data_IF_000308450454
#
_entry.id   IF_000308450454
#
_cell.length_a   1.000
_cell.length_b   1.000
_cell.length_c   1.000
_cell.angle_alpha   90.00
_cell.angle_beta   90.00
_cell.angle_gamma   90.00
#
_symmetry.space_group_name_H-M   'P 1'
#
loop_
_entity.id
_entity.type
_entity.pdbx_description
1 polymer ?
#
# COMPACT_ATOMS: atom_id res chain seq x y z
N UNK A 1 -3.72 39.06 1.74
CA UNK A 1 -4.01 37.90 2.37
C UNK A 1 -3.00 36.89 2.77
N UNK A 2 -2.51 36.33 3.44
CA UNK A 2 -1.80 35.23 3.28
C UNK A 2 -2.36 34.22 3.84
N UNK A 3 -3.26 33.26 2.76
CA UNK A 3 -3.94 32.06 2.55
C UNK A 3 -3.32 31.18 3.91
N UNK A 4 -3.46 30.86 5.32
CA UNK A 4 -3.56 30.22 5.68
C UNK A 4 -3.98 28.63 5.79
N UNK A 5 -3.57 27.93 4.51
CA UNK A 5 -3.48 26.76 4.25
C UNK A 5 -3.15 25.85 5.27
N UNK A 6 -4.48 24.83 5.48
CA UNK A 6 -3.92 23.79 6.55
C UNK A 6 -2.96 22.95 6.33
N UNK A 7 -1.73 22.97 7.46
CA UNK A 7 -0.70 22.54 6.97
C UNK A 7 -1.07 20.64 8.17
N UNK A 8 -0.56 19.95 7.65
CA UNK A 8 -0.97 18.32 8.00
C UNK A 8 0.31 18.15 9.18
N UNK A 9 -0.45 18.01 10.20
CA UNK A 9 0.35 17.45 11.33
C UNK A 9 1.31 16.54 11.51
N UNK A 10 1.02 15.90 10.46
CA UNK A 10 2.22 14.54 10.14
C UNK A 10 3.01 14.47 9.27
N UNK A 11 4.72 13.97 9.18
CA UNK A 11 4.68 14.00 8.01
C UNK A 11 4.51 13.65 6.77
N UNK A 12 4.35 13.90 5.42
CA UNK A 12 4.29 13.92 4.49
C UNK A 12 5.59 14.18 3.70
N UNK A 13 6.25 13.09 3.26
CA UNK A 13 7.36 13.34 2.74
C UNK A 13 7.27 13.31 1.45
N UNK A 14 6.60 11.76 0.89
CA UNK A 14 7.06 11.75 -0.51
C UNK A 14 5.59 12.52 -0.95
N UNK A 15 6.30 13.00 -2.52
CA UNK A 15 5.11 13.82 -3.40
C UNK A 15 4.56 12.81 -3.94
N UNK A 16 3.24 13.52 -4.64
CA UNK A 16 2.20 12.69 -5.06
C UNK A 16 2.62 11.81 -6.39
N UNK A 17 3.39 11.84 -7.33
CA UNK A 17 3.67 11.18 -8.13
C UNK A 17 4.22 9.78 -7.52
N UNK A 18 5.20 9.63 -6.47
CA UNK A 18 5.71 8.70 -6.08
C UNK A 18 4.50 8.18 -5.34
N UNK A 19 3.91 8.65 -4.05
CA UNK A 19 2.59 7.92 -3.55
C UNK A 19 1.51 7.08 -4.75
N UNK A 20 1.21 7.73 -6.17
CA UNK A 20 0.70 7.19 -7.06
C UNK A 20 1.51 5.73 -7.42
N UNK A 21 2.71 5.79 -7.82
CA UNK A 21 3.67 4.57 -8.23
C UNK A 21 3.68 3.92 -7.45
N UNK A 22 4.30 4.30 -6.10
CA UNK A 22 3.94 3.01 -5.37
C UNK A 22 2.71 2.48 -4.75
N UNK A 23 1.55 3.18 -4.53
CA UNK A 23 0.40 2.13 -4.17
C UNK A 23 -0.12 1.36 -5.54
N UNK A 24 0.38 1.56 -6.52
CA UNK A 24 -0.07 1.10 -8.03
C UNK A 24 1.02 -0.45 -8.22
N UNK A 25 2.22 0.02 -7.31
CA UNK A 25 2.93 -1.27 -7.42
C UNK A 25 2.70 -2.34 -6.44
N UNK A 26 1.80 -1.44 -5.37
CA UNK A 26 1.54 -2.49 -4.24
C UNK A 26 -0.05 -3.39 -4.44
N UNK A 27 -0.65 -2.56 -5.31
CA UNK A 27 -1.99 -2.94 -5.65
C UNK A 27 -1.45 -4.04 -6.83
N UNK A 28 -0.75 -4.00 -7.60
CA UNK A 28 -0.72 -5.19 -8.52
C UNK A 28 0.09 -5.97 -8.38
N UNK A 29 0.99 -6.21 -7.28
CA UNK A 29 2.00 -6.99 -6.38
C UNK A 29 0.89 -7.72 -5.29
N UNK A 30 -0.20 -7.13 -4.65
CA UNK A 30 -1.43 -7.87 -4.38
C UNK A 30 -2.03 -8.84 -4.84
N UNK A 31 -2.39 -8.10 -6.13
CA UNK A 31 -3.70 -8.92 -6.95
C UNK A 31 -3.13 -10.18 -7.57
N UNK A 32 -1.81 -9.77 -8.02
CA UNK A 32 -1.27 -10.89 -8.52
C UNK A 32 -1.01 -12.41 -7.90
N UNK A 33 -0.33 -11.84 -6.89
CA UNK A 33 0.08 -13.41 -5.63
C UNK A 33 -1.33 -14.11 -5.56
N UNK A 34 -2.90 -12.74 -4.95
CA UNK A 34 -3.96 -13.10 -4.49
C UNK A 34 -4.29 -14.51 -5.83
N UNK A 35 -4.20 -14.02 -7.26
CA UNK A 35 -4.94 -14.75 -8.01
C UNK A 35 -3.50 -15.85 -7.86
N UNK A 36 -2.84 -16.03 -7.90
CA UNK A 36 -1.75 -17.49 -8.07
C UNK A 36 -2.03 -18.38 -6.61
N UNK A 37 -2.28 -17.75 -5.51
CA UNK A 37 -3.34 -18.60 -4.21
C UNK A 37 -4.03 -19.05 -4.64
N UNK A 38 -5.22 -18.17 -5.04
CA UNK A 38 -6.94 -18.81 -5.82
C UNK A 38 -6.45 -19.46 -6.79
N UNK A 39 -6.05 -19.65 -7.75
CA UNK A 39 -5.43 -20.63 -8.58
C UNK A 39 -5.18 -22.34 -7.91
N UNK A 40 -4.23 -22.00 -7.18
CA UNK A 40 -3.91 -23.50 -6.68
C UNK A 40 -4.66 -23.79 -5.60
N UNK A 41 -5.35 -23.06 -4.93
CA UNK A 41 -6.25 -23.08 -4.03
C UNK A 41 -7.36 -24.09 -4.64
N UNK A 42 -7.27 -23.59 -5.56
CA UNK A 42 -8.98 -24.02 -6.70
C UNK A 42 -8.84 -25.13 -7.42
N UNK A 43 -7.59 -25.53 -7.98
CA UNK A 43 -6.61 -26.81 -8.49
C UNK A 43 -6.35 -27.84 -7.31
N UNK A 44 -6.22 -27.75 -6.46
CA UNK A 44 -6.16 -28.47 -4.97
C UNK A 44 -7.36 -29.19 -4.78
N UNK A 45 -8.56 -28.69 -4.95
CA UNK A 45 -10.05 -28.49 -4.37
C UNK A 45 -10.30 -28.21 -3.27
N UNK A 46 -9.40 -26.94 -2.50
CA UNK A 46 -9.59 -25.87 -1.14
C UNK A 46 -10.53 -25.12 -1.75
N UNK A 47 -10.95 -24.49 -2.78
CA UNK A 47 -11.97 -23.72 -3.26
C UNK A 47 -13.30 -24.33 -3.71
N UNK A 48 -14.48 -24.00 -2.75
CA UNK A 48 -15.58 -24.47 -3.10
C UNK A 48 -16.25 -24.13 -4.34
N UNK A 49 -16.62 -24.77 -5.70
CA UNK A 49 -17.53 -24.36 -6.57
C UNK A 49 -18.35 -23.15 -6.27
N UNK A 50 -19.10 -23.77 -5.43
CA UNK A 50 -20.10 -22.78 -4.90
C UNK A 50 -19.95 -21.34 -3.92
N UNK A 51 -18.39 -20.99 -3.58
CA UNK A 51 -18.45 -19.64 -3.10
C UNK A 51 -17.43 -18.94 -4.41
N UNK A 52 -17.02 -19.92 -5.38
CA UNK A 52 -16.41 -19.39 -6.82
C UNK A 52 -17.77 -18.54 -7.32
N UNK A 53 -18.70 -19.44 -7.79
CA UNK A 53 -19.84 -19.10 -8.63
C UNK A 53 -20.67 -17.41 -8.11
N UNK A 54 -20.68 -17.57 -6.67
CA UNK A 54 -21.41 -16.54 -5.93
C UNK A 54 -19.91 -15.09 -5.94
N UNK A 55 -18.80 -15.29 -6.24
CA UNK A 55 -18.21 -14.27 -6.60
C UNK A 55 -18.25 -13.72 -7.76
N UNK A 56 -18.01 -14.68 -8.49
CA UNK A 56 -18.63 -14.65 -10.13
C UNK A 56 -19.96 -13.76 -10.34
N UNK A 57 -20.90 -14.23 -9.78
CA UNK A 57 -22.48 -13.71 -9.82
C UNK A 57 -22.14 -12.40 -9.22
N UNK A 58 -21.75 -11.98 -7.93
CA UNK A 58 -21.66 -10.52 -7.10
C UNK A 58 -20.64 -9.59 -8.40
N UNK A 59 -19.60 -10.41 -8.89
CA UNK A 59 -18.94 -9.47 -9.93
C UNK A 59 -19.48 -9.04 -10.93
N UNK A 60 -20.05 -10.09 -11.80
CA UNK A 60 -21.16 -9.60 -12.86
C UNK A 60 -22.51 -8.78 -12.63
N UNK A 61 -23.17 -8.80 -11.16
CA UNK A 61 -24.06 -7.70 -10.82
C UNK A 61 -23.80 -6.53 -10.69
N UNK A 62 -22.40 -6.14 -10.55
CA UNK A 62 -21.45 -4.89 -10.59
C UNK A 62 -21.22 -4.49 -11.90
N UNK A 63 -21.78 -5.02 -13.26
CA UNK A 63 -21.44 -4.70 -14.73
C UNK A 63 -19.68 -4.69 -14.75
N UNK A 64 -19.51 -5.43 -13.71
CA UNK A 64 -18.16 -5.30 -14.25
C UNK A 64 -17.53 -6.57 -15.21
N UNK A 65 -16.55 -6.04 -15.68
CA UNK A 65 -15.55 -7.23 -17.27
C UNK A 65 -15.08 -8.30 -17.07
N UNK A 66 -15.69 -9.33 -17.20
CA UNK A 66 -14.74 -10.83 -17.08
C UNK A 66 -13.55 -10.31 -16.61
N UNK A 67 -13.22 -11.37 -15.75
CA UNK A 67 -11.81 -11.33 -15.35
C UNK A 67 -10.97 -13.24 -15.58
N UNK A 68 -9.98 -12.65 -16.04
CA UNK A 68 -9.04 -14.05 -16.52
C UNK A 68 -8.44 -14.88 -14.72
N UNK A 69 -8.75 -16.35 -15.14
CA UNK A 69 -8.88 -16.87 -13.50
C UNK A 69 -9.79 -16.10 -12.22
N UNK A 70 -8.73 -15.72 -11.16
CA UNK A 70 -9.39 -14.93 -10.25
C UNK A 70 -8.84 -13.36 -10.06
N UNK A 71 -8.26 -12.99 -11.10
CA UNK A 71 -7.80 -11.77 -10.93
C UNK A 71 -8.80 -10.73 -11.08
N UNK A 72 -9.40 -10.80 -9.86
CA UNK A 72 -10.52 -9.38 -9.52
C UNK A 72 -9.79 -8.30 -8.69
N UNK A 73 -10.56 -7.26 -8.56
CA UNK A 73 -9.93 -6.47 -7.60
C UNK A 73 -9.59 -6.62 -6.01
N UNK A 74 -8.78 -6.07 -6.05
CA UNK A 74 -7.89 -6.91 -4.47
C UNK A 74 -9.44 -6.70 -3.12
N UNK A 75 -10.24 -6.08 -2.96
CA UNK A 75 -11.33 -5.96 -2.71
C UNK A 75 -12.27 -7.36 -2.76
N UNK A 76 -12.72 -7.71 -3.63
CA UNK A 76 -13.42 -8.90 -4.09
C UNK A 76 -12.27 -10.36 -3.82
N UNK A 77 -10.89 -10.37 -4.47
CA UNK A 77 -9.94 -11.43 -3.74
C UNK A 77 -9.88 -11.70 -2.33
N UNK A 78 -9.84 -10.55 -1.51
CA UNK A 78 -10.09 -10.80 0.17
C UNK A 78 -10.74 -10.96 0.30
N UNK A 79 -12.00 -10.72 0.06
CA UNK A 79 -13.46 -11.45 0.55
C UNK A 79 -13.77 -12.95 0.03
N UNK A 80 -13.20 -13.53 -1.03
CA UNK A 80 -13.06 -14.76 -1.43
C UNK A 80 -12.18 -15.63 -0.77
N UNK A 81 -11.38 -14.63 -0.44
CA UNK A 81 -9.86 -15.63 0.52
C UNK A 81 -10.65 -15.60 1.85
N UNK A 82 -11.13 -14.67 2.34
CA UNK A 82 -11.68 -14.74 3.80
C UNK A 82 -13.29 -15.28 3.83
N UNK A 83 -13.96 -15.42 2.96
CA UNK A 83 -15.35 -16.23 3.22
C UNK A 83 -14.86 -17.64 3.29
N UNK A 84 -13.32 -18.33 2.90
CA UNK A 84 -13.31 -19.36 2.57
C UNK A 84 -12.12 -19.66 3.33
N UNK A 85 -11.96 -19.04 4.23
CA UNK A 85 -10.32 -19.06 5.12
C UNK A 85 -10.82 -20.43 5.99
N UNK A 86 -11.05 -21.34 6.22
CA UNK A 86 -11.38 -22.26 6.36
C UNK A 86 -11.14 -23.75 5.86
N UNK A 87 -11.12 -23.50 4.63
CA UNK A 87 -10.79 -24.56 3.26
C UNK A 87 -9.31 -24.10 2.89
N UNK A 88 -9.05 -23.20 2.69
CA UNK A 88 -7.58 -22.80 2.56
C UNK A 88 -6.52 -23.01 3.07
N UNK A 89 -5.14 -23.54 2.63
CA UNK A 89 -3.70 -23.47 3.33
C UNK A 89 -3.39 -22.52 2.99
N UNK A 90 -3.43 -21.46 3.84
CA UNK A 90 -2.17 -20.55 4.17
C UNK A 90 -0.39 -20.75 4.25
N UNK A 91 0.47 -19.89 3.89
CA UNK A 91 1.63 -19.97 3.95
C UNK A 91 2.08 -19.25 5.26
N UNK A 92 3.42 -18.86 5.32
CA UNK A 92 4.47 -18.84 6.68
C UNK A 92 3.83 -18.99 8.00
N UNK A 93 4.20 -17.96 8.81
CA UNK A 93 3.58 -18.13 10.05
C UNK A 93 1.38 -18.18 10.23
N UNK A 94 1.50 -17.57 9.31
CA UNK A 94 -0.47 -18.36 9.31
C UNK A 94 -0.34 -18.99 9.15
N UNK A 95 0.31 -20.22 8.52
CA UNK A 95 -0.46 -21.81 8.79
C UNK A 95 -0.62 -22.21 9.82
N UNK A 96 0.13 -21.98 11.01
CA UNK A 96 0.27 -22.43 12.16
C UNK A 96 -0.54 -21.58 13.84
N UNK A 97 -0.74 -20.26 12.78
CA UNK A 97 -1.22 -19.31 13.80
C UNK A 97 -2.08 -18.51 13.50
N UNK A 98 -3.87 -19.03 13.96
CA UNK A 98 -4.74 -18.77 13.83
C UNK A 98 -5.54 -17.20 13.85
N UNK A 99 -4.30 -16.63 15.37
CA UNK A 99 -4.37 -15.37 15.84
C UNK A 99 -4.15 -14.46 14.33
N UNK A 100 -2.43 -14.76 13.79
CA UNK A 100 -2.07 -13.98 13.17
C UNK A 100 -2.74 -14.14 11.73
N UNK A 101 -3.19 -15.25 11.28
CA UNK A 101 -4.02 -15.19 9.89
C UNK A 101 -5.35 -14.25 9.66
N UNK A 102 -6.46 -14.78 10.71
CA UNK A 102 -7.25 -13.35 11.22
C UNK A 102 -6.70 -11.78 11.44
N UNK A 103 -5.47 -11.90 11.93
CA UNK A 103 -4.95 -9.93 12.29
C UNK A 103 -4.81 -9.79 10.57
N UNK A 104 -3.78 -10.73 9.45
CA UNK A 104 -3.52 -10.46 8.60
C UNK A 104 -4.86 -10.22 7.72
N UNK A 105 -5.83 -10.90 7.79
CA UNK A 105 -6.79 -10.39 6.94
C UNK A 105 -7.47 -9.36 7.15
N UNK A 106 -7.51 -9.14 8.44
CA UNK A 106 -8.20 -7.64 8.74
C UNK A 106 -7.17 -6.60 8.33
N UNK A 107 -5.71 -6.77 8.39
CA UNK A 107 -4.61 -5.58 7.58
C UNK A 107 -5.23 -5.40 6.30
N UNK A 108 -5.19 -6.38 5.78
CA UNK A 108 -5.69 -6.66 4.64
C UNK A 108 -6.92 -6.07 4.11
N UNK A 109 -7.94 -6.38 4.66
CA UNK A 109 -9.34 -5.43 4.69
C UNK A 109 -9.34 -4.15 4.71
N UNK A 110 -8.69 -3.31 5.73
CA UNK A 110 -7.76 -1.92 6.02
C UNK A 110 -6.71 -1.27 4.93
N UNK A 111 -5.90 -2.27 4.30
CA UNK A 111 -4.92 -1.44 3.47
C UNK A 111 -6.27 -1.84 2.20
N UNK A 112 -7.42 -2.28 1.54
CA UNK A 112 -8.01 -2.41 0.45
C UNK A 112 -9.08 -1.04 0.78
N UNK A 113 -9.53 -1.03 2.20
CA UNK A 113 -10.37 1.06 2.27
C UNK A 113 -9.39 1.87 1.91
N UNK A 114 -8.29 2.16 2.57
CA UNK A 114 -7.09 2.87 2.65
C UNK A 114 -6.61 3.33 1.53
N UNK A 115 -6.23 2.49 0.54
CA UNK A 115 -5.75 2.13 -0.53
C UNK A 115 -6.74 3.22 -1.70
N UNK A 116 -8.19 2.77 -1.23
CA UNK A 116 -9.10 3.36 -2.13
C UNK A 116 -9.40 4.64 -2.27
N UNK A 117 -8.65 5.49 -1.39
CA UNK A 117 -9.08 7.08 -0.96
C UNK A 117 -7.24 7.22 -1.92
N UNK A 118 -7.42 7.90 -2.56
CA UNK A 118 -6.39 8.21 -3.71
C UNK A 118 -6.13 10.38 -3.18
N UNK A 119 -6.15 9.91 -1.62
CA UNK A 119 -5.34 11.40 -1.57
C UNK A 119 -3.93 12.05 -2.33
N UNK A 120 -3.08 11.45 -2.37
CA UNK A 120 -1.57 11.47 -2.93
C UNK A 120 -0.82 12.35 -1.66
N UNK A 121 -1.46 12.20 -0.28
CA UNK A 121 -0.71 12.98 0.58
C UNK A 121 -0.98 12.17 1.62
N UNK A 122 -0.60 10.72 1.71
CA UNK A 122 -0.88 9.96 2.48
C UNK A 122 0.27 9.96 4.05
N UNK A 123 0.52 10.13 5.24
CA UNK A 123 1.43 10.08 6.12
C UNK A 123 2.39 8.99 6.35
N UNK A 124 3.46 9.79 6.36
CA UNK A 124 4.65 8.85 6.11
C UNK A 124 4.79 7.61 6.76
N UNK A 125 4.65 7.42 8.28
CA UNK A 125 3.47 6.64 8.93
C UNK A 125 2.95 5.33 8.48
N UNK A 126 1.55 6.11 8.18
CA UNK A 126 0.57 5.22 7.25
C UNK A 126 0.99 4.52 6.34
N UNK A 127 2.03 4.72 5.42
CA UNK A 127 2.52 4.16 4.19
C UNK A 127 3.27 3.23 4.38
N UNK A 128 4.45 3.34 5.60
CA UNK A 128 5.68 2.71 6.56
C UNK A 128 4.55 0.90 6.75
N UNK A 129 3.24 1.17 7.74
CA UNK A 129 2.22 0.40 7.89
C UNK A 129 1.66 -0.17 6.41
N UNK A 130 1.42 0.34 6.09
CA UNK A 130 0.83 -0.37 4.68
C UNK A 130 2.44 -1.59 3.91
N UNK A 131 3.08 -1.08 3.70
CA UNK A 131 4.56 -1.57 3.13
C UNK A 131 4.56 -3.40 4.03
N UNK A 132 5.02 -2.59 5.38
CA UNK A 132 4.43 -4.07 6.44
C UNK A 132 3.62 -4.79 6.37
N UNK A 133 2.50 -4.22 6.51
CA UNK A 133 1.45 -5.31 6.73
C UNK A 133 0.78 -6.37 5.09
N UNK A 134 1.50 -5.34 3.69
CA UNK A 134 1.66 -5.87 2.21
C UNK A 134 2.67 -7.32 2.39
N UNK A 135 3.42 -6.68 2.92
CA UNK A 135 5.00 -7.81 3.07
C UNK A 135 4.25 -9.40 3.94
N UNK A 136 3.24 -9.09 5.15
CA UNK A 136 3.00 -10.05 5.95
C UNK A 136 1.89 -10.62 5.58
N UNK A 137 1.17 -9.69 4.44
CA UNK A 137 -0.02 -10.96 3.41
C UNK A 137 0.88 -11.25 2.14
N UNK A 138 2.16 -10.73 1.43
CA UNK A 138 2.49 -11.23 0.26
C UNK A 138 2.83 -13.28 1.11
N UNK A 139 3.35 -13.10 1.91
CA UNK A 139 4.02 -14.04 3.22
C UNK A 139 2.66 -15.15 3.52
N UNK A 140 1.85 -14.61 3.74
CA UNK A 140 0.25 -15.52 3.86
C UNK A 140 0.27 -16.39 2.80
N UNK A 141 0.48 -15.57 1.98
CA UNK A 141 -0.45 -15.99 0.22
C UNK A 141 0.45 -16.90 -0.09
N UNK A 142 1.93 -17.01 0.56
CA UNK A 142 2.71 -18.20 -0.28
C UNK A 142 3.31 -17.43 -1.77
N UNK A 143 3.59 -16.06 -1.59
CA UNK A 143 4.28 -15.20 -3.04
C UNK A 143 5.46 -15.77 -2.78
N UNK A 144 6.32 -16.32 -4.13
CA UNK A 144 7.31 -16.53 -4.34
C UNK A 144 8.49 -15.23 -3.75
N UNK A 145 9.73 -16.17 -3.39
CA UNK A 145 10.63 -15.36 -2.58
C UNK A 145 11.43 -14.15 -3.66
N UNK A 146 10.96 -14.33 -5.25
CA UNK A 146 11.60 -12.79 -6.16
C UNK A 146 10.17 -11.79 -5.34
N UNK A 147 9.21 -12.20 -5.68
CA UNK A 147 7.80 -11.11 -4.78
C UNK A 147 8.01 -10.68 -4.14
N UNK A 148 8.39 -11.34 -2.85
CA UNK A 148 8.94 -10.91 -1.18
C UNK A 148 10.20 -9.89 -1.48
N UNK A 149 11.24 -10.21 -2.51
CA UNK A 149 12.27 -9.16 -2.32
C UNK A 149 12.06 -8.13 -3.11
N UNK A 150 11.29 -7.76 -4.47
CA UNK A 150 10.47 -6.91 -4.91
C UNK A 150 9.79 -6.10 -3.89
N UNK A 151 8.75 -6.34 -3.21
CA UNK A 151 8.70 -5.92 -2.10
C UNK A 151 9.35 -5.21 -1.33
N UNK A 152 10.03 -6.11 -0.76
CA UNK A 152 11.40 -5.07 -0.08
C UNK A 152 12.26 -3.87 -1.15
N UNK A 153 12.84 -4.07 -1.70
CA UNK A 153 13.09 -3.49 -2.28
C UNK A 153 12.95 -2.24 -2.72
N UNK A 154 11.18 -1.93 -2.82
CA UNK A 154 9.94 -1.29 -2.90
C UNK A 154 10.62 -0.27 -1.78
N UNK A 155 10.45 -0.55 -0.32
CA UNK A 155 10.52 -0.54 0.81
C UNK A 155 11.49 -0.01 1.32
N UNK A 156 12.54 -0.55 0.58
CA UNK A 156 13.67 -0.09 0.80
C UNK A 156 14.12 2.00 0.19
N UNK A 157 13.48 1.26 -0.98
CA UNK A 157 13.46 2.57 -2.06
C UNK A 157 12.88 4.40 -1.55
N UNK A 158 11.59 3.60 -0.84
CA UNK A 158 10.45 4.21 -0.16
C UNK A 158 11.25 4.99 0.90
N UNK A 159 11.57 4.27 1.88
CA UNK A 159 12.28 5.13 3.21
C UNK A 159 13.76 5.75 2.94
N UNK A 160 14.28 5.56 1.64
CA UNK A 160 15.54 6.26 1.47
C UNK A 160 14.89 7.62 0.80
N UNK A 161 13.71 7.60 0.53
CA UNK A 161 13.17 9.22 -0.15
C UNK A 161 12.62 9.27 1.08
N UNK A 162 12.08 9.56 2.20
CA UNK A 162 11.32 9.73 3.17
C UNK A 162 12.82 10.56 3.89
N UNK A 163 14.01 9.39 4.41
CA UNK A 163 14.90 10.06 4.69
C UNK A 163 15.50 11.42 4.48
N UNK A 164 15.53 11.49 3.28
CA UNK A 164 16.59 12.38 2.06
C UNK A 164 15.63 13.87 2.28
N UNK A 165 14.60 13.37 2.24
CA UNK A 165 13.47 14.83 2.87
C UNK A 165 13.44 15.39 4.27
N UNK A 166 13.89 14.71 5.06
CA UNK A 166 14.29 15.04 6.30
C UNK A 166 15.38 15.78 6.76
N UNK A 167 16.37 15.44 5.61
CA UNK A 167 17.74 15.86 5.22
C UNK A 167 17.83 17.33 4.91
N UNK A 168 17.17 17.77 4.20
CA UNK A 168 17.17 19.59 3.36
C UNK A 168 16.41 20.07 4.38
N UNK A 169 17.32 20.93 4.88
CA UNK A 169 16.79 21.98 5.68
C UNK A 169 16.20 22.91 5.08
N UNK A 170 14.83 23.21 5.15
CA UNK A 170 14.28 24.31 4.51
C UNK A 170 15.02 25.64 4.70
N UNK A 171 15.49 25.89 3.24
CA UNK A 171 16.51 27.23 3.20
C UNK A 171 15.57 28.06 3.30
N UNK A 172 15.63 28.77 4.53
CA UNK A 172 14.23 30.25 4.73
C UNK A 172 15.51 31.41 4.23
N UNK A 173 15.39 31.90 3.43
CA UNK A 173 15.29 33.32 3.02
C UNK A 173 16.40 34.09 3.35
N UNK A 174 17.52 33.69 1.92
CA UNK A 174 18.32 34.42 1.53
C UNK A 174 17.83 35.90 1.02
N UNK A 175 17.52 36.73 2.07
CA UNK A 175 17.75 38.25 1.61
C UNK A 175 19.16 38.95 1.99
N UNK A 176 19.83 39.67 1.59
CA UNK A 176 20.79 40.79 1.56
C UNK A 176 20.73 42.06 1.79
N UNK A 177 20.29 42.45 2.58
CA UNK A 177 20.20 43.57 3.04
C UNK A 177 21.56 44.61 3.19
N UNK A 178 21.72 44.70 1.70
CA UNK A 178 23.31 45.58 1.91
C UNK A 178 22.50 47.00 1.50
N UNK A 179 22.83 47.88 2.60
CA UNK A 179 22.34 49.55 2.58
C UNK A 179 22.20 49.79 3.39
N UNK A 180 23.32 50.55 3.91
CA UNK A 180 24.00 51.99 4.60
C UNK A 180 25.02 52.45 3.86
N UNK A 181 24.90 53.85 3.54
CA UNK A 181 25.88 54.82 2.87
C UNK A 181 25.40 55.81 4.10
N UNK A 182 26.23 56.56 4.88
CA UNK A 182 26.19 57.33 5.26
C UNK A 182 27.78 57.65 5.47
N UNK A 183 28.24 59.11 4.75
CA UNK A 183 29.63 59.38 4.98
C UNK A 183 30.09 59.96 6.41
N UNK A 184 30.95 61.35 5.84
CA UNK A 184 32.05 61.65 6.95
C UNK A 184 31.89 63.10 7.43
N UNK A 185 31.73 63.37 8.99
CA UNK A 185 31.54 64.70 9.23
C UNK A 185 32.99 64.60 9.81
N UNK A 186 33.45 66.18 9.37
CA UNK A 186 34.65 66.70 9.61
C UNK A 186 34.49 67.61 10.64
N UNK A 187 35.66 67.31 11.42
CA UNK A 187 36.31 68.18 12.36
C UNK A 187 37.79 68.71 12.40
#
# INVERSE_FOLDING_TARGET
MKDDLPQPSIPVSLNPSIQATLYSELEVTICVNANAFLVEQYHEGRLPGESVRRINDYWGSKNRPSVVEFQFDQATQHRLISENKRFLRFHGESSTNPVLLNSNLRNWKAIVKEMSIRTFCTPDSVIRKHMHDVYKLLDMLGAPIAALVVCQKLHMRVLSLMVKKCDMPTDSGSNPVSGQSIGPTQR
#
